data_IF_716585145347
#
_entry.id   IF_716585145347
#
_cell.length_a   1.000
_cell.length_b   1.000
_cell.length_c   1.000
_cell.angle_alpha   90.00
_cell.angle_beta   90.00
_cell.angle_gamma   90.00
#
_symmetry.space_group_name_H-M   'P 1'
#
loop_
_entity.id
_entity.type
_entity.pdbx_description
1 polymer ?
#
# COMPACT_ATOMS: atom_id res chain seq x y z
N UNK A 1 -29.71 43.79 -13.05
CA UNK A 1 -29.54 44.09 -11.42
C UNK A 1 -30.22 43.22 -10.40
N UNK A 2 -29.09 42.01 -10.76
CA UNK A 2 -29.41 40.56 -9.66
C UNK A 2 -28.07 39.96 -9.47
N UNK A 3 -27.84 39.81 -8.24
CA UNK A 3 -26.91 38.27 -7.81
C UNK A 3 -25.56 39.84 -7.74
N UNK A 4 -25.40 40.03 -6.35
CA UNK A 4 -24.63 39.95 -5.23
C UNK A 4 -24.89 39.52 -4.34
N UNK A 5 -25.86 39.10 -3.87
CA UNK A 5 -26.39 38.21 -2.74
C UNK A 5 -26.48 37.08 -2.00
N UNK A 6 -25.56 36.00 -3.58
CA UNK A 6 -25.14 34.53 -3.30
C UNK A 6 -23.98 34.46 -3.09
N UNK A 7 -22.68 35.34 -3.15
CA UNK A 7 -21.93 35.07 -3.02
C UNK A 7 -20.99 35.47 -1.13
N UNK A 8 -22.13 36.15 -0.71
CA UNK A 8 -22.28 36.80 0.58
C UNK A 8 -22.36 35.48 1.10
N UNK A 9 -23.59 34.56 1.42
CA UNK A 9 -23.72 33.08 1.90
C UNK A 9 -23.01 32.31 1.76
N UNK A 10 -22.43 32.05 0.94
CA UNK A 10 -21.22 30.76 0.42
C UNK A 10 -19.74 31.41 0.80
N UNK A 11 -19.45 32.59 1.57
CA UNK A 11 -18.59 32.74 2.41
C UNK A 11 -18.54 32.71 3.43
N UNK A 12 -19.79 32.83 4.17
CA UNK A 12 -20.05 32.92 5.85
C UNK A 12 -20.68 31.07 5.92
N UNK A 13 -21.14 30.43 5.22
CA UNK A 13 -21.04 28.93 5.30
C UNK A 13 -19.37 27.91 5.23
N UNK A 14 -18.49 28.71 4.26
CA UNK A 14 -17.35 27.94 4.01
C UNK A 14 -16.04 28.66 5.35
N UNK A 15 -16.50 29.49 6.19
CA UNK A 15 -15.86 29.60 7.39
C UNK A 15 -16.54 29.42 8.86
N UNK A 16 -17.02 28.36 8.51
CA UNK A 16 -17.87 27.49 9.53
C UNK A 16 -17.05 26.23 9.97
N UNK A 17 -16.46 25.78 8.81
CA UNK A 17 -16.64 24.12 8.96
C UNK A 17 -14.90 24.23 10.06
N UNK A 18 -14.47 24.44 11.11
CA UNK A 18 -13.26 23.93 11.48
C UNK A 18 -12.59 22.79 11.05
N UNK A 19 -11.54 22.44 10.41
CA UNK A 19 -11.32 21.33 10.08
C UNK A 19 -11.61 20.08 11.15
N UNK A 20 -12.48 18.94 10.79
CA UNK A 20 -12.56 18.10 11.74
C UNK A 20 -11.41 17.57 12.59
N UNK A 21 -11.21 17.53 13.50
CA UNK A 21 -10.20 17.59 14.72
C UNK A 21 -10.26 15.89 14.91
N UNK A 22 -10.83 15.45 14.52
CA UNK A 22 -11.56 13.85 14.62
C UNK A 22 -10.58 13.47 14.59
N UNK A 23 -9.56 13.27 13.64
CA UNK A 23 -8.46 12.13 12.81
C UNK A 23 -7.23 12.33 13.86
N UNK A 24 -7.36 13.46 14.27
CA UNK A 24 -5.70 13.51 14.76
C UNK A 24 -6.17 12.85 16.68
N UNK A 25 -7.16 12.84 16.98
CA UNK A 25 -7.82 12.33 18.20
C UNK A 25 -7.51 11.01 18.06
N UNK A 26 -7.39 10.04 17.50
CA UNK A 26 -7.72 8.62 17.60
C UNK A 26 -6.06 7.78 17.86
N UNK A 27 -4.83 8.39 18.43
CA UNK A 27 -3.64 8.04 18.34
C UNK A 27 -3.54 8.00 19.81
N UNK A 28 -4.53 8.36 21.04
CA UNK A 28 -4.43 8.36 22.42
C UNK A 28 -5.03 7.47 23.16
N UNK A 29 -5.53 6.38 22.44
CA UNK A 29 -6.07 5.47 23.29
C UNK A 29 -5.31 4.27 23.01
N UNK A 30 -3.94 4.18 24.04
CA UNK A 30 -3.21 3.51 24.65
C UNK A 30 -4.21 2.52 25.73
N UNK A 31 -4.49 1.13 24.99
CA UNK A 31 -5.52 0.36 26.24
C UNK A 31 -4.89 0.68 27.50
N UNK A 32 -5.15 1.14 28.64
CA UNK A 32 -4.62 0.98 29.68
C UNK A 32 -4.16 -0.68 30.15
N UNK A 33 -3.24 -0.77 30.25
CA UNK A 33 -2.53 -2.16 30.63
C UNK A 33 -3.23 -3.00 31.39
N UNK A 34 -4.09 -3.01 31.70
CA UNK A 34 -5.33 -4.10 32.53
C UNK A 34 -6.21 -4.60 31.92
N UNK A 35 -6.52 -4.49 30.40
CA UNK A 35 -7.56 -5.04 29.95
C UNK A 35 -7.74 -6.54 30.08
N UNK A 36 -6.78 -7.63 30.67
CA UNK A 36 -7.15 -8.84 30.20
C UNK A 36 -7.08 -9.09 32.14
N UNK A 37 -8.23 -9.96 32.68
CA UNK A 37 -8.25 -10.34 33.43
C UNK A 37 -7.25 -12.21 33.61
N UNK A 38 -6.43 -11.93 34.55
CA UNK A 38 -5.91 -13.05 34.43
C UNK A 38 -6.81 -14.19 35.00
N UNK A 39 -6.55 -15.47 34.10
CA UNK A 39 -7.88 -16.94 34.46
C UNK A 39 -7.29 -17.61 34.14
N UNK A 40 -6.50 -18.37 35.27
CA UNK A 40 -6.19 -19.02 35.71
C UNK A 40 -6.97 -20.55 35.58
N UNK A 41 -6.47 -21.84 34.53
CA UNK A 41 -7.60 -23.03 34.99
C UNK A 41 -6.43 -24.11 35.45
N UNK A 42 -7.02 -24.54 36.89
CA UNK A 42 -6.76 -26.05 37.48
C UNK A 42 -7.20 -27.04 36.72
N UNK A 43 -6.51 -27.78 37.11
CA UNK A 43 -6.73 -29.39 36.26
C UNK A 43 -6.19 -30.48 37.53
N UNK A 44 -7.27 -30.56 38.51
CA UNK A 44 -6.26 -31.47 39.61
C UNK A 44 -7.74 -32.90 39.79
N UNK A 45 -7.41 -33.93 40.15
CA UNK A 45 -8.53 -34.92 40.60
C UNK A 45 -8.92 -34.49 41.94
N UNK A 46 -7.97 -33.95 42.71
CA UNK A 46 -8.20 -33.70 43.87
C UNK A 46 -8.69 -32.52 44.73
N UNK A 47 -9.83 -32.57 44.88
CA UNK A 47 -10.79 -31.10 45.24
C UNK A 47 -9.88 -30.53 46.65
N UNK A 48 -9.25 -30.91 47.45
CA UNK A 48 -8.99 -30.62 48.57
C UNK A 48 -7.32 -29.75 47.44
N UNK A 49 -6.95 -29.66 46.89
CA UNK A 49 -5.90 -29.19 45.78
C UNK A 49 -6.58 -27.96 45.05
N UNK A 50 -7.72 -28.61 44.48
CA UNK A 50 -8.44 -27.29 44.24
C UNK A 50 -9.11 -25.92 45.08
N UNK A 51 -9.55 -26.50 46.07
CA UNK A 51 -9.83 -25.39 47.68
C UNK A 51 -8.87 -24.45 48.06
N UNK A 52 -7.23 -25.37 48.12
CA UNK A 52 -6.11 -24.72 48.49
C UNK A 52 -5.69 -23.60 47.69
N UNK A 53 -5.53 -23.80 46.40
CA UNK A 53 -5.44 -23.10 45.25
C UNK A 53 -6.54 -22.05 45.74
N UNK A 54 -7.50 -22.10 45.19
CA UNK A 54 -8.62 -21.43 45.67
C UNK A 54 -8.34 -20.06 46.77
N UNK A 55 -7.66 -20.68 47.62
CA UNK A 55 -7.93 -19.79 49.00
C UNK A 55 -6.31 -18.80 48.68
N UNK A 56 -5.21 -19.72 48.17
CA UNK A 56 -4.26 -19.30 47.70
C UNK A 56 -4.34 -17.82 46.69
N UNK A 57 -5.26 -17.32 45.95
CA UNK A 57 -5.26 -16.67 45.20
C UNK A 57 -6.88 -15.45 45.44
N UNK A 58 -6.95 -16.07 46.74
CA UNK A 58 -8.58 -15.27 47.19
C UNK A 58 -8.24 -13.87 47.54
N UNK A 59 -6.95 -13.48 47.62
CA UNK A 59 -6.75 -11.66 47.92
C UNK A 59 -6.15 -11.06 46.33
N UNK A 60 -5.99 -12.01 45.72
CA UNK A 60 -5.64 -11.73 44.37
C UNK A 60 -7.07 -11.10 43.51
N UNK A 61 -7.48 -9.65 43.39
CA UNK A 61 -9.08 -9.83 42.66
C UNK A 61 -9.11 -9.69 41.09
N UNK A 62 -7.49 -9.65 40.88
CA UNK A 62 -7.83 -9.52 39.62
C UNK A 62 -7.43 -11.27 38.39
N UNK A 63 -7.09 -12.02 39.17
CA UNK A 63 -6.89 -13.29 39.34
C UNK A 63 -8.39 -14.29 39.48
N UNK A 64 -9.09 -14.45 38.16
CA UNK A 64 -9.60 -15.46 38.13
C UNK A 64 -9.28 -16.99 38.21
N UNK A 65 -10.25 -17.86 39.01
CA UNK A 65 -9.74 -19.05 38.90
C UNK A 65 -10.57 -20.24 38.60
N UNK A 66 -10.65 -20.88 37.73
CA UNK A 66 -11.43 -22.57 37.28
C UNK A 66 -11.14 -23.39 37.31
N UNK A 67 -11.65 -24.20 38.19
CA UNK A 67 -11.24 -25.54 38.56
C UNK A 67 -11.72 -27.24 37.88
N UNK A 68 -11.22 -27.45 37.48
CA UNK A 68 -11.50 -28.74 36.39
C UNK A 68 -11.29 -30.04 37.06
N UNK A 69 -11.60 -31.04 37.82
CA UNK A 69 -11.57 -32.28 38.63
C UNK A 69 -11.92 -33.30 37.40
N UNK A 70 -11.86 -33.45 36.55
CA UNK A 70 -11.97 -34.65 35.29
C UNK A 70 -11.13 -33.85 33.90
N UNK A 71 -10.25 -35.12 34.27
CA UNK A 71 -9.15 -34.51 32.81
C UNK A 71 -9.80 -35.11 31.55
N UNK A 72 -10.69 -35.92 31.33
CA UNK A 72 -11.23 -35.56 29.94
C UNK A 72 -11.68 -34.52 29.15
N UNK A 73 -12.25 -33.35 30.55
CA UNK A 73 -13.18 -32.32 30.34
C UNK A 73 -12.23 -31.14 29.97
N UNK A 74 -10.73 -31.51 30.41
CA UNK A 74 -9.68 -30.57 30.57
C UNK A 74 -9.32 -29.39 29.10
N UNK A 75 -9.44 -30.03 28.19
CA UNK A 75 -9.17 -29.16 26.79
C UNK A 75 -10.62 -28.60 26.54
N UNK A 76 -11.46 -29.04 26.55
CA UNK A 76 -13.05 -28.74 26.22
C UNK A 76 -13.49 -26.97 27.09
N UNK A 77 -12.62 -27.62 28.78
CA UNK A 77 -12.58 -26.46 29.65
C UNK A 77 -11.65 -25.08 29.22
N UNK A 78 -10.45 -25.46 28.98
CA UNK A 78 -9.89 -24.67 28.29
C UNK A 78 -10.01 -23.59 27.33
N UNK A 79 -10.43 -24.23 25.99
CA UNK A 79 -11.78 -23.36 24.99
C UNK A 79 -12.66 -22.41 25.46
N UNK A 80 -13.51 -23.42 26.18
CA UNK A 80 -14.37 -22.32 26.95
C UNK A 80 -13.91 -21.29 27.67
N UNK A 81 -12.96 -21.14 28.41
CA UNK A 81 -12.75 -19.96 29.64
C UNK A 81 -11.64 -19.71 29.06
N UNK A 82 -10.88 -19.95 28.30
CA UNK A 82 -9.52 -19.25 27.54
C UNK A 82 -8.87 -18.97 28.55
N UNK A 83 -7.90 -19.77 29.11
CA UNK A 83 -7.30 -19.44 30.22
C UNK A 83 -5.60 -18.92 29.88
N UNK A 84 -5.14 -17.61 30.92
CA UNK A 84 -3.66 -17.23 30.65
C UNK A 84 -3.21 -17.76 31.02
N UNK A 85 -3.33 -18.80 32.01
CA UNK A 85 -2.44 -20.36 32.16
C UNK A 85 -2.81 -21.33 33.06
N UNK A 86 -2.85 -22.20 32.68
CA UNK A 86 -2.96 -23.45 32.86
C UNK A 86 -2.01 -24.39 33.92
N UNK A 87 -2.49 -24.50 35.48
CA UNK A 87 -1.99 -25.47 36.31
C UNK A 87 -2.81 -26.71 35.84
N UNK A 88 -1.49 -28.19 35.45
CA UNK A 88 -1.48 -29.05 35.22
C UNK A 88 -1.21 -30.15 36.30
N UNK A 89 -2.09 -30.83 36.77
CA UNK A 89 -1.14 -32.45 37.47
C UNK A 89 -0.78 -33.00 36.97
N UNK A 90 0.33 -33.61 37.50
CA UNK A 90 0.88 -34.94 36.24
C UNK A 90 0.31 -36.14 36.86
N UNK A 91 -0.43 -36.51 38.14
CA UNK A 91 -0.90 -37.72 38.37
C UNK A 91 -2.29 -38.01 38.45
N UNK A 92 -3.20 -38.05 37.24
CA UNK A 92 -4.64 -38.67 37.98
C UNK A 92 -4.97 -39.60 37.41
N UNK A 93 -6.27 -40.33 38.04
CA UNK A 93 -6.71 -41.82 37.84
C UNK A 93 -6.74 -41.71 36.22
N UNK A 94 -6.63 -42.84 35.31
CA UNK A 94 -6.91 -42.48 34.12
C UNK A 94 -6.29 -42.27 32.81
N UNK A 95 -5.89 -41.13 33.50
CA UNK A 95 -4.71 -39.94 32.54
C UNK A 95 -3.51 -39.77 32.91
N UNK A 96 -2.95 -40.00 32.40
CA UNK A 96 -1.05 -39.18 32.66
C UNK A 96 -1.27 -38.01 32.18
N UNK A 97 -0.88 -36.88 32.91
CA UNK A 97 -0.69 -35.66 33.23
C UNK A 97 0.03 -34.57 31.93
N UNK A 98 0.83 -35.64 31.35
CA UNK A 98 1.43 -34.99 30.34
C UNK A 98 1.02 -35.36 28.82
N UNK A 99 0.04 -36.17 29.27
CA UNK A 99 -0.85 -36.68 27.62
C UNK A 99 -1.56 -35.50 27.36
N UNK A 100 -2.19 -34.93 28.57
CA UNK A 100 -2.86 -33.26 28.55
C UNK A 100 -1.92 -32.52 27.76
N UNK A 101 -1.05 -32.55 28.70
CA UNK A 101 -0.07 -30.88 28.07
C UNK A 101 0.69 -31.08 26.54
N UNK A 102 0.57 -32.16 26.14
CA UNK A 102 0.39 -32.55 24.75
C UNK A 102 -0.57 -32.43 24.10
N UNK A 103 -1.99 -32.82 24.35
CA UNK A 103 -3.28 -32.51 23.75
C UNK A 103 -3.45 -30.87 23.84
N UNK A 104 -2.57 -29.61 24.93
CA UNK A 104 -2.73 -28.38 24.66
C UNK A 104 -2.27 -27.80 23.51
N UNK A 105 -0.94 -28.36 23.40
CA UNK A 105 0.36 -27.96 22.28
C UNK A 105 -0.48 -28.36 21.15
N UNK A 106 -1.19 -29.46 20.65
CA UNK A 106 -1.74 -30.00 19.44
C UNK A 106 -2.70 -29.05 19.23
N UNK A 107 -3.92 -28.18 20.09
CA UNK A 107 -4.73 -27.96 19.93
C UNK A 107 -4.47 -26.33 19.55
N UNK A 108 -5.06 -25.61 18.52
CA UNK A 108 -4.68 -24.58 18.07
C UNK A 108 -5.51 -23.51 19.08
N UNK A 109 -6.34 -23.40 19.59
CA UNK A 109 -6.87 -22.52 21.09
C UNK A 109 -6.42 -22.50 22.10
N UNK A 110 -5.00 -23.44 22.53
CA UNK A 110 -4.73 -23.36 23.52
C UNK A 110 -3.05 -23.76 23.93
N UNK A 111 -2.43 -24.11 22.24
CA UNK A 111 -1.38 -24.33 21.83
C UNK A 111 -0.43 -23.50 22.70
N UNK A 112 -0.79 -22.11 23.08
CA UNK A 112 0.19 -21.14 23.11
C UNK A 112 -0.02 -20.26 24.74
N UNK A 113 -0.88 -21.13 25.43
CA UNK A 113 -1.44 -20.94 26.93
C UNK A 113 -0.43 -21.68 27.25
N UNK A 114 0.33 -20.54 27.95
CA UNK A 114 1.37 -21.28 29.23
C UNK A 114 0.94 -22.47 30.57
N UNK A 115 1.54 -23.47 30.44
CA UNK A 115 1.20 -24.47 31.47
C UNK A 115 2.53 -24.85 32.62
N UNK A 116 1.75 -24.72 33.84
CA UNK A 116 2.98 -25.43 34.91
C UNK A 116 2.18 -26.18 35.50
N UNK A 117 3.49 -27.41 35.49
CA UNK A 117 2.95 -28.86 35.58
C UNK A 117 3.34 -29.04 37.33
N UNK A 118 2.14 -29.27 38.43
CA UNK A 118 2.21 -29.80 39.39
C UNK A 118 2.08 -31.20 39.53
N UNK A 119 3.37 -31.43 40.50
CA UNK A 119 3.99 -32.76 41.25
C UNK A 119 3.74 -32.86 42.34
N UNK A 120 4.09 -34.10 42.93
CA UNK A 120 4.08 -34.47 44.49
C UNK A 120 5.44 -34.26 44.97
N UNK A 121 6.16 -34.89 44.22
CA UNK A 121 7.98 -34.71 44.22
C UNK A 121 8.77 -34.21 43.41
N UNK A 122 9.75 -33.57 44.09
CA UNK A 122 10.45 -33.16 42.70
C UNK A 122 11.60 -34.11 42.38
N UNK A 123 11.12 -34.89 41.45
CA UNK A 123 12.45 -35.73 40.64
C UNK A 123 12.33 -35.27 39.04
N UNK A 124 13.50 -35.59 39.21
CA UNK A 124 14.29 -34.91 38.11
C UNK A 124 14.27 -35.29 36.88
N UNK A 125 13.98 -36.31 36.43
CA UNK A 125 13.54 -36.92 35.30
C UNK A 125 12.10 -37.05 35.30
N UNK A 126 11.15 -36.55 35.82
CA UNK A 126 9.49 -35.90 35.60
C UNK A 126 9.59 -34.68 35.22
N UNK A 127 10.55 -33.97 35.86
CA UNK A 127 10.72 -31.94 35.48
C UNK A 127 11.22 -32.27 33.62
N UNK A 128 12.40 -32.95 33.44
CA UNK A 128 12.33 -33.14 32.10
C UNK A 128 11.63 -33.82 31.16
N UNK A 129 10.53 -34.56 31.73
CA UNK A 129 9.80 -34.76 30.88
C UNK A 129 8.45 -33.75 30.55
N UNK A 130 8.12 -33.06 31.56
CA UNK A 130 7.30 -32.12 32.02
C UNK A 130 7.81 -31.04 30.72
N UNK A 131 9.22 -30.44 30.69
CA UNK A 131 9.45 -29.89 29.96
C UNK A 131 9.54 -29.93 28.49
N UNK A 132 10.04 -31.27 27.95
CA UNK A 132 9.76 -31.78 26.99
C UNK A 132 8.47 -32.14 26.19
N UNK A 133 7.24 -32.63 27.14
CA UNK A 133 5.99 -32.55 26.66
C UNK A 133 5.45 -31.35 26.23
N UNK A 134 6.21 -29.96 26.35
CA UNK A 134 5.86 -28.34 25.90
C UNK A 134 5.32 -27.55 27.44
N UNK A 135 5.55 -27.88 28.80
CA UNK A 135 5.46 -27.32 30.25
C UNK A 135 6.20 -26.15 30.23
N UNK A 136 5.52 -24.84 30.54
CA UNK A 136 6.46 -23.64 30.59
C UNK A 136 7.36 -23.86 31.64
N UNK A 137 6.17 -24.71 33.06
CA UNK A 137 7.30 -24.44 34.54
C UNK A 137 7.26 -25.76 34.56
N UNK A 138 7.52 -25.66 36.29
CA UNK A 138 7.48 -27.26 37.11
C UNK A 138 7.19 -27.17 38.50
N UNK A 139 6.22 -27.21 39.08
CA UNK A 139 5.51 -27.37 41.04
C UNK A 139 5.26 -27.87 41.58
N UNK A 140 6.19 -27.74 42.89
CA UNK A 140 5.70 -29.45 43.82
C UNK A 140 4.66 -28.68 44.50
N UNK A 141 3.58 -29.51 44.72
CA UNK A 141 2.41 -29.44 45.58
C UNK A 141 2.50 -29.32 46.98
N UNK A 142 2.12 -28.54 47.75
CA UNK A 142 1.21 -27.65 47.51
C UNK A 142 3.05 -26.16 47.88
N UNK A 143 2.88 -25.44 46.78
CA UNK A 143 3.56 -24.56 46.82
C UNK A 143 3.25 -23.21 47.99
N UNK A 144 3.96 -21.81 48.44
CA UNK A 144 3.76 -21.30 48.78
C UNK A 144 2.52 -19.72 48.08
N UNK A 145 1.98 -19.35 48.70
CA UNK A 145 0.84 -18.91 48.10
C UNK A 145 1.56 -17.18 47.00
N UNK A 146 2.46 -17.09 48.05
CA UNK A 146 3.51 -15.96 46.96
C UNK A 146 4.41 -16.23 45.75
N UNK A 147 4.56 -17.59 46.31
CA UNK A 147 5.69 -18.31 45.08
C UNK A 147 4.57 -18.54 43.40
N UNK A 148 3.61 -18.86 43.99
CA UNK A 148 2.08 -19.88 43.15
C UNK A 148 1.80 -18.22 42.19
N UNK A 149 1.45 -17.22 43.07
CA UNK A 149 0.96 -16.06 42.60
C UNK A 149 2.15 -15.44 41.63
N UNK A 150 3.37 -15.54 41.74
CA UNK A 150 4.25 -14.63 41.04
C UNK A 150 4.62 -15.50 39.97
N UNK A 151 4.52 -16.96 39.77
CA UNK A 151 4.58 -17.65 38.17
C UNK A 151 3.24 -17.58 37.82
N UNK A 152 2.22 -17.53 38.02
CA UNK A 152 0.84 -17.28 37.38
C UNK A 152 0.69 -15.75 37.10
N UNK A 153 1.10 -14.70 37.46
CA UNK A 153 1.30 -13.51 37.27
C UNK A 153 2.61 -12.95 35.97
N UNK A 154 3.92 -13.88 36.10
CA UNK A 154 4.72 -14.22 35.13
C UNK A 154 4.17 -14.69 33.99
N UNK A 155 3.57 -16.11 33.82
CA UNK A 155 3.30 -16.34 32.96
C UNK A 155 2.18 -15.80 31.85
N UNK A 156 1.01 -15.66 32.38
CA UNK A 156 0.03 -14.79 32.36
C UNK A 156 0.19 -13.28 31.57
N UNK A 157 1.31 -12.71 32.22
CA UNK A 157 1.80 -11.45 31.31
C UNK A 157 2.21 -11.60 30.54
N UNK A 158 3.00 -12.85 30.07
CA UNK A 158 3.70 -13.05 29.08
C UNK A 158 2.78 -13.69 27.68
N UNK A 159 1.61 -14.13 28.28
CA UNK A 159 0.45 -14.69 27.01
C UNK A 159 -0.25 -13.66 26.42
N UNK A 160 -0.63 -12.81 27.24
CA UNK A 160 -1.31 -11.47 27.10
C UNK A 160 -0.09 -10.75 25.98
N UNK A 161 1.02 -10.47 26.48
CA UNK A 161 1.62 -9.48 25.81
C UNK A 161 1.61 -10.08 24.52
N UNK A 162 2.17 -11.69 24.21
CA UNK A 162 2.28 -12.25 22.79
C UNK A 162 0.84 -11.76 22.05
N UNK A 163 -0.13 -12.55 22.36
CA UNK A 163 -1.79 -11.64 22.23
C UNK A 163 -1.64 -10.22 21.62
N UNK A 164 -1.50 -9.28 22.39
CA UNK A 164 -1.06 -8.19 21.66
C UNK A 164 -0.40 -7.62 21.00
N UNK A 165 0.86 -8.47 20.79
CA UNK A 165 1.37 -8.19 19.63
C UNK A 165 1.35 -9.00 18.25
N UNK A 166 0.46 -9.63 18.60
CA UNK A 166 0.09 -10.30 17.38
C UNK A 166 -1.29 -9.64 16.95
N UNK A 167 -2.19 -9.07 17.87
CA UNK A 167 -3.20 -8.10 16.82
C UNK A 167 -2.53 -7.08 16.57
N UNK A 168 -1.45 -6.19 16.90
CA UNK A 168 -0.78 -4.98 16.85
C UNK A 168 -0.04 -5.51 15.33
N UNK A 169 0.45 -6.45 15.28
CA UNK A 169 1.03 -6.88 13.71
C UNK A 169 0.30 -6.84 12.92
N UNK A 170 -1.13 -7.53 13.44
CA UNK A 170 -1.89 -7.78 11.85
C UNK A 170 -2.77 -6.63 11.50
N UNK A 171 -2.76 -5.08 13.06
CA UNK A 171 -2.95 -4.02 12.36
C UNK A 171 -2.18 -3.64 11.69
N UNK A 172 -1.16 -3.68 12.19
CA UNK A 172 0.03 -2.55 11.44
C UNK A 172 0.08 -3.23 10.00
N UNK A 173 -0.09 -4.08 9.48
CA UNK A 173 0.04 -4.98 8.17
C UNK A 173 -1.46 -4.39 7.07
N UNK A 174 -2.52 -4.28 7.99
CA UNK A 174 -3.12 -3.81 6.92
C UNK A 174 -3.28 -2.36 7.08
N UNK A 175 -2.62 -1.32 7.92
CA UNK A 175 -2.57 -0.28 7.79
C UNK A 175 -1.98 0.15 6.50
N UNK A 176 -0.26 -0.69 6.62
CA UNK A 176 0.69 0.14 5.59
C UNK A 176 -0.06 -0.63 4.02
N UNK A 177 -0.36 -2.04 4.23
CA UNK A 177 -1.51 -2.34 2.91
C UNK A 177 -2.42 -0.60 2.58
N UNK A 178 -3.14 -0.80 3.28
CA UNK A 178 -4.08 0.49 2.67
C UNK A 178 -3.00 2.03 2.65
N UNK A 179 -1.97 2.22 3.23
CA UNK A 179 -1.49 2.94 2.57
C UNK A 179 -0.29 3.31 1.57
N UNK A 180 -0.38 2.14 1.16
CA UNK A 180 0.29 1.79 -0.18
C UNK A 180 -0.80 2.14 -1.24
N UNK A 181 -1.67 1.02 -1.16
CA UNK A 181 -2.68 1.66 -2.32
C UNK A 181 -3.33 2.57 -2.29
N UNK A 182 -3.72 3.50 -1.18
CA UNK A 182 -3.96 5.09 -1.34
C UNK A 182 -2.94 5.82 -2.29
N UNK A 183 -1.64 5.61 -1.95
CA UNK A 183 -0.39 6.36 -2.73
C UNK A 183 -0.35 6.06 -4.01
N UNK A 184 -0.61 4.76 -4.06
CA UNK A 184 -0.78 4.66 -5.42
C UNK A 184 -1.45 4.99 -6.40
N UNK A 185 -2.74 5.18 -6.12
CA UNK A 185 -3.98 5.55 -6.43
C UNK A 185 -3.70 7.39 -6.59
N UNK A 186 -3.40 7.81 -5.67
CA UNK A 186 -2.88 9.07 -5.47
C UNK A 186 -2.29 10.13 -6.81
N UNK A 187 -0.85 8.90 -6.83
CA UNK A 187 0.15 8.99 -8.11
C UNK A 187 -0.23 8.91 -9.02
N UNK A 188 -1.34 7.72 -9.67
CA UNK A 188 -2.42 7.74 -10.67
C UNK A 188 -3.32 8.75 -10.87
N UNK A 189 -4.15 9.45 -10.17
CA UNK A 189 -4.88 10.49 -10.01
C UNK A 189 -4.19 11.96 -10.28
N UNK A 190 -3.11 12.24 -9.95
CA UNK A 190 -2.37 13.39 -9.65
C UNK A 190 -0.87 13.11 -11.13
N UNK A 191 -0.92 12.28 -11.52
CA UNK A 191 0.14 12.63 -12.58
C UNK A 191 -0.20 12.04 -14.64
N UNK A 192 -1.43 10.84 -14.28
CA UNK A 192 -1.51 10.73 -15.00
C UNK A 192 -2.53 11.10 -15.81
N UNK A 193 -3.19 11.20 -17.25
CA UNK A 193 -4.41 11.46 -18.05
C UNK A 193 -5.37 10.20 -17.98
N UNK A 194 -6.36 10.51 -17.71
CA UNK A 194 -7.86 9.77 -17.51
C UNK A 194 -8.22 8.83 -18.36
N UNK A 195 -7.90 9.31 -19.71
CA UNK A 195 -8.09 8.51 -20.70
C UNK A 195 -7.15 7.47 -21.59
N UNK A 196 -5.83 7.90 -21.60
CA UNK A 196 -4.62 7.60 -22.27
C UNK A 196 -3.72 6.85 -21.15
N UNK A 197 -3.67 7.48 -19.68
CA UNK A 197 -2.67 6.31 -19.06
C UNK A 197 -1.27 7.02 -19.17
N UNK A 198 -1.07 7.96 -20.22
CA UNK A 198 0.14 8.95 -19.98
C UNK A 198 0.27 9.82 -18.84
N UNK A 199 1.55 10.52 -19.13
CA UNK A 199 1.51 11.67 -18.13
C UNK A 199 0.94 12.45 -18.53
N UNK A 200 0.15 13.64 -17.45
CA UNK A 200 -0.89 14.39 -18.12
C UNK A 200 -0.16 15.98 -18.06
N UNK A 201 -0.18 16.84 -18.21
CA UNK A 201 0.51 18.04 -18.77
C UNK A 201 0.64 18.54 -17.80
N UNK A 202 0.39 18.61 -15.91
CA UNK A 202 1.27 19.04 -15.20
C UNK A 202 2.33 18.21 -14.75
N UNK A 203 2.07 16.75 -15.18
CA UNK A 203 3.36 16.41 -14.65
C UNK A 203 4.57 16.20 -15.59
N UNK A 204 4.20 16.80 -16.95
CA UNK A 204 5.04 17.12 -17.84
C UNK A 204 5.37 18.08 -17.70
N UNK A 205 5.02 19.42 -17.41
CA UNK A 205 5.59 20.54 -17.12
C UNK A 205 6.32 20.65 -15.75
N UNK A 206 5.96 19.80 -14.64
CA UNK A 206 6.70 19.57 -13.64
C UNK A 206 8.12 19.10 -13.77
N UNK A 207 8.08 17.45 -14.54
CA UNK A 207 9.31 16.73 -15.41
C UNK A 207 10.07 17.47 -16.14
N UNK A 208 9.77 18.29 -17.20
CA UNK A 208 10.30 19.40 -18.17
C UNK A 208 11.02 20.21 -17.69
N UNK A 209 10.95 20.90 -16.36
CA UNK A 209 11.28 21.99 -15.62
C UNK A 209 12.60 21.40 -14.91
N UNK A 210 12.59 19.60 -14.37
CA UNK A 210 13.29 19.33 -13.48
C UNK A 210 14.44 18.98 -14.50
N UNK A 211 14.47 18.30 -15.89
CA UNK A 211 15.07 18.02 -16.44
C UNK A 211 15.92 18.71 -17.09
N UNK A 212 15.22 19.97 -17.87
CA UNK A 212 15.62 21.29 -18.05
C UNK A 212 16.62 21.89 -16.98
N UNK A 213 16.64 21.65 -15.70
CA UNK A 213 17.46 22.46 -15.08
C UNK A 213 18.78 21.16 -14.66
N UNK A 214 18.67 19.95 -15.05
CA UNK A 214 19.59 18.96 -14.99
C UNK A 214 20.77 19.13 -16.20
N UNK A 215 19.82 19.16 -17.66
CA UNK A 215 20.81 19.28 -18.76
C UNK A 215 21.20 20.83 -18.93
N UNK A 216 20.97 21.60 -17.85
CA UNK A 216 21.57 23.14 -17.83
C UNK A 216 22.66 22.49 -16.98
N UNK A 217 22.83 21.29 -16.17
CA UNK A 217 24.01 21.51 -15.28
C UNK A 217 24.94 20.62 -15.83
N UNK A 218 24.92 19.51 -16.46
CA UNK A 218 25.45 18.49 -17.12
C UNK A 218 25.58 19.33 -18.47
N UNK A 219 25.16 20.41 -18.97
CA UNK A 219 25.87 20.47 -20.41
C UNK A 219 25.33 19.48 -21.30
N UNK A 220 24.07 19.01 -21.35
CA UNK A 220 23.54 18.30 -22.01
C UNK A 220 22.29 18.67 -22.96
N UNK A 221 22.18 17.51 -23.96
CA UNK A 221 20.97 17.89 -24.69
C UNK A 221 19.58 17.19 -24.51
N UNK A 222 18.53 18.35 -24.47
CA UNK A 222 17.71 17.32 -24.08
C UNK A 222 16.30 18.04 -25.68
N UNK A 223 15.92 16.87 -25.46
CA UNK A 223 14.99 16.52 -26.79
C UNK A 223 13.70 16.99 -25.95
N UNK A 224 12.36 17.48 -26.86
CA UNK A 224 11.17 17.69 -27.23
C UNK A 224 10.31 17.30 -28.38
N UNK A 225 9.34 16.49 -28.31
CA UNK A 225 8.32 16.03 -29.65
C UNK A 225 7.28 16.71 -29.09
N UNK A 226 6.51 17.55 -30.23
CA UNK A 226 5.30 17.78 -30.16
C UNK A 226 4.67 17.08 -31.20
N UNK A 227 3.40 16.38 -30.82
CA UNK A 227 3.14 15.11 -31.42
C UNK A 227 1.04 15.48 -31.51
N UNK A 228 0.48 15.76 -32.84
CA UNK A 228 -0.58 15.88 -32.65
C UNK A 228 -1.40 14.94 -34.26
N UNK A 229 -2.70 14.86 -34.06
CA UNK A 229 -3.25 13.86 -34.42
C UNK A 229 -3.78 14.50 -35.46
N UNK A 230 -3.49 14.54 -36.95
CA UNK A 230 -4.27 15.35 -38.16
C UNK A 230 -5.37 14.73 -38.14
N UNK A 231 -6.15 15.85 -38.63
CA UNK A 231 -7.69 16.06 -38.97
C UNK A 231 -8.47 15.29 -37.63
N UNK A 232 -7.96 15.20 -36.81
CA UNK A 232 -8.31 15.06 -35.57
C UNK A 232 -10.47 15.21 -34.95
N UNK A 233 -10.67 16.53 -35.26
CA UNK A 233 -11.65 17.11 -35.27
C UNK A 233 -12.94 16.52 -36.67
N UNK A 234 -12.28 16.31 -37.56
CA UNK A 234 -12.80 16.33 -38.75
C UNK A 234 -12.79 14.02 -38.70
N UNK A 235 -12.09 13.58 -37.58
CA UNK A 235 -12.94 12.18 -37.13
C UNK A 235 -13.54 12.25 -36.32
N UNK A 236 -13.58 12.89 -35.70
CA UNK A 236 -14.72 12.86 -34.30
C UNK A 236 -16.17 13.88 -34.61
N UNK A 237 -16.14 14.25 -35.57
CA UNK A 237 -17.39 14.69 -36.40
C UNK A 237 -17.72 13.43 -37.45
N UNK A 238 -17.13 12.31 -38.05
CA UNK A 238 -17.32 11.48 -39.09
C UNK A 238 -17.96 10.05 -38.07
N UNK A 239 -16.95 9.80 -36.96
CA UNK A 239 -16.96 8.34 -36.46
C UNK A 239 -17.38 8.44 -34.87
N UNK A 240 -17.88 9.95 -34.26
CA UNK A 240 -17.92 10.20 -33.21
C UNK A 240 -16.92 10.28 -32.04
N UNK A 241 -17.43 11.06 -30.58
CA UNK A 241 -16.46 10.86 -29.79
C UNK A 241 -15.96 9.31 -28.89
N UNK A 242 -16.52 8.95 -28.84
CA UNK A 242 -16.24 7.35 -28.64
C UNK A 242 -15.35 6.93 -29.58
N UNK A 243 -15.51 6.58 -31.07
CA UNK A 243 -14.22 6.26 -31.55
C UNK A 243 -12.63 6.84 -31.46
N UNK A 244 -13.23 8.11 -31.64
CA UNK A 244 -12.06 9.53 -30.98
C UNK A 244 -11.19 9.04 -29.92
N UNK A 245 -11.74 8.62 -28.73
CA UNK A 245 -11.25 8.42 -27.76
C UNK A 245 -10.52 7.10 -27.33
N UNK A 246 -11.01 6.17 -28.78
CA UNK A 246 -10.37 4.58 -28.78
C UNK A 246 -9.07 5.14 -29.71
N UNK A 247 -9.11 6.10 -30.41
CA UNK A 247 -7.73 6.59 -31.56
C UNK A 247 -6.51 6.95 -30.42
N UNK A 248 -7.10 7.89 -29.35
CA UNK A 248 -6.35 8.87 -28.79
C UNK A 248 -5.99 7.46 -27.94
N UNK A 249 -6.48 6.40 -27.87
CA UNK A 249 -5.81 5.45 -26.57
C UNK A 249 -4.59 4.24 -27.06
N UNK A 250 -5.06 4.40 -28.69
CA UNK A 250 -4.32 3.79 -29.55
C UNK A 250 -3.00 4.29 -30.07
N UNK A 251 -3.00 5.91 -29.51
CA UNK A 251 -1.92 6.78 -29.72
C UNK A 251 -1.13 6.49 -29.24
N UNK A 252 -1.70 7.05 -27.64
CA UNK A 252 -0.61 6.65 -26.32
C UNK A 252 -0.46 5.44 -26.06
N UNK A 253 -0.70 4.40 -26.72
CA UNK A 253 -0.24 2.91 -26.81
C UNK A 253 1.21 2.74 -27.22
N UNK A 254 1.35 3.57 -28.90
CA UNK A 254 2.40 3.24 -29.61
C UNK A 254 3.29 4.30 -28.82
N UNK A 255 2.90 5.59 -28.22
CA UNK A 255 4.27 6.32 -27.39
C UNK A 255 4.96 5.77 -26.08
N UNK A 256 4.04 4.72 -25.41
CA UNK A 256 4.30 4.28 -24.68
C UNK A 256 5.07 2.91 -25.04
N UNK A 257 5.14 2.21 -25.59
CA UNK A 257 5.39 0.80 -25.91
C UNK A 257 6.68 1.41 -26.86
N UNK A 258 6.51 2.50 -27.71
CA UNK A 258 8.46 2.59 -28.18
C UNK A 258 9.17 3.85 -27.01
N UNK A 259 8.58 4.31 -25.63
CA UNK A 259 9.45 4.74 -24.70
C UNK A 259 10.39 3.28 -24.34
N UNK A 260 11.61 3.09 -24.84
CA UNK A 260 12.72 2.18 -24.31
C UNK A 260 13.11 2.60 -22.94
N UNK A 261 13.14 3.82 -22.89
CA UNK A 261 14.46 4.50 -21.65
C UNK A 261 13.60 4.92 -20.72
N UNK A 262 14.07 4.49 -19.24
CA UNK A 262 13.59 4.87 -17.90
C UNK A 262 13.37 6.70 -17.78
N UNK A 263 14.01 7.27 -18.67
CA UNK A 263 13.90 8.86 -18.66
C UNK A 263 13.12 9.76 -19.86
N UNK A 264 12.65 8.81 -21.10
CA UNK A 264 11.66 9.15 -21.69
C UNK A 264 10.66 9.21 -21.12
N UNK A 265 9.37 10.30 -21.43
CA UNK A 265 8.66 11.01 -20.98
C UNK A 265 7.31 11.08 -21.89
N UNK A 266 6.60 10.25 -21.90
CA UNK A 266 5.22 10.87 -23.17
C UNK A 266 4.21 10.75 -22.20
N UNK A 267 3.45 12.02 -23.04
CA UNK A 267 2.12 13.07 -21.79
C UNK A 267 1.29 13.25 -22.98
N UNK A 268 -0.08 13.60 -22.15
CA UNK A 268 -1.14 13.92 -23.16
C UNK A 268 -0.94 15.59 -22.90
N UNK A 269 -0.74 16.58 -23.62
CA UNK A 269 -0.63 17.64 -23.54
C UNK A 269 -1.72 18.26 -23.50
N UNK A 270 -3.13 17.75 -24.48
CA UNK A 270 -3.82 18.27 -24.16
C UNK A 270 -5.11 18.24 -25.34
N UNK A 271 -6.22 17.30 -25.28
CA UNK A 271 -7.31 17.66 -26.37
C UNK A 271 -6.07 16.27 -27.30
N UNK A 272 -6.36 16.32 -28.20
CA UNK A 272 -5.95 15.37 -29.44
C UNK A 272 -3.86 15.70 -29.69
N UNK A 273 -3.19 16.61 -28.87
CA UNK A 273 -2.04 17.14 -28.57
C UNK A 273 -1.27 15.88 -27.69
N UNK A 274 -0.17 15.34 -27.79
CA UNK A 274 0.76 14.50 -27.01
C UNK A 274 2.20 15.06 -27.16
N UNK A 275 3.20 14.91 -26.06
CA UNK A 275 4.37 15.29 -25.87
C UNK A 275 5.63 14.35 -25.55
N UNK A 276 6.55 14.43 -26.10
CA UNK A 276 7.78 13.51 -25.30
C UNK A 276 9.10 14.34 -24.94
N UNK A 277 8.95 14.35 -23.55
CA UNK A 277 10.37 14.89 -23.15
C UNK A 277 11.54 12.84 -23.30
N UNK A 278 12.95 13.73 -24.00
CA UNK A 278 13.82 12.61 -24.30
C UNK A 278 15.43 13.42 -23.87
N UNK A 279 15.26 13.52 -22.24
CA UNK A 279 16.83 13.63 -22.10
C UNK A 279 18.07 12.55 -22.75
N UNK A 280 19.03 13.60 -22.48
CA UNK A 280 20.35 13.19 -23.34
C UNK A 280 20.17 12.96 -24.65
N UNK A 281 19.35 13.51 -25.62
CA UNK A 281 19.11 12.92 -26.92
C UNK A 281 18.91 14.09 -27.94
N UNK A 282 20.03 13.34 -29.21
CA UNK A 282 20.76 14.34 -29.82
C UNK A 282 19.91 14.77 -31.16
N UNK A 283 20.05 15.47 -31.65
CA UNK A 283 19.01 15.95 -32.85
C UNK A 283 18.71 14.91 -33.89
N UNK A 284 19.76 13.89 -34.51
CA UNK A 284 19.95 13.00 -35.01
C UNK A 284 18.84 11.68 -34.30
N UNK A 285 18.86 11.27 -33.23
CA UNK A 285 18.34 10.76 -32.47
C UNK A 285 16.76 11.09 -31.90
N UNK A 286 16.80 12.15 -31.52
CA UNK A 286 15.40 12.92 -31.55
C UNK A 286 14.55 12.85 -32.94
N UNK A 287 15.06 13.11 -34.56
CA UNK A 287 14.50 12.76 -35.43
C UNK A 287 13.89 10.87 -35.91
N UNK A 288 14.93 10.55 -35.54
CA UNK A 288 14.57 9.21 -36.22
C UNK A 288 13.50 8.78 -34.93
N UNK A 289 13.52 8.90 -33.78
CA UNK A 289 12.51 8.32 -33.04
C UNK A 289 11.16 8.92 -33.49
N UNK A 290 11.32 10.44 -33.55
CA UNK A 290 10.06 11.15 -34.44
C UNK A 290 9.15 10.21 -35.42
N UNK A 291 10.33 10.31 -36.04
CA UNK A 291 9.55 9.25 -37.49
C UNK A 291 9.74 7.49 -37.10
N UNK A 292 10.02 7.18 -35.99
CA UNK A 292 9.16 5.79 -35.98
C UNK A 292 8.40 5.98 -35.03
N UNK A 293 7.86 6.50 -34.38
CA UNK A 293 6.73 7.15 -33.82
C UNK A 293 5.54 7.30 -35.24
N UNK A 294 5.96 8.11 -35.79
CA UNK A 294 5.11 8.60 -36.78
C UNK A 294 4.56 7.22 -37.70
N UNK A 295 5.27 6.79 -38.11
CA UNK A 295 5.71 5.95 -39.07
C UNK A 295 4.62 4.68 -38.06
N UNK A 296 5.16 4.15 -36.65
CA UNK A 296 4.12 3.33 -36.49
C UNK A 296 2.56 3.24 -36.00
N UNK A 297 2.73 4.81 -35.55
CA UNK A 297 0.81 5.47 -35.84
C UNK A 297 0.22 5.16 -36.87
N UNK A 298 0.72 5.52 -38.10
CA UNK A 298 0.68 5.27 -39.62
C UNK A 298 0.17 3.79 -40.00
N UNK A 299 0.59 3.18 -38.80
CA UNK A 299 1.12 1.07 -39.51
C UNK A 299 -0.50 1.43 -38.66
N UNK A 300 -0.67 1.38 -37.87
CA UNK A 300 -2.19 1.49 -37.03
C UNK A 300 -3.17 1.11 -38.33
N UNK A 301 -3.54 1.82 -39.84
CA UNK A 301 -4.03 1.59 -39.95
C UNK A 301 -5.46 1.98 -40.54
N UNK A 302 -5.90 3.21 -39.03
CA UNK A 302 -7.43 3.28 -38.72
C UNK A 302 -7.53 4.09 -39.76
N UNK A 303 -8.70 3.75 -40.27
CA UNK A 303 -9.12 4.59 -41.59
C UNK A 303 -9.77 5.81 -41.23
N UNK A 304 -9.81 6.86 -41.94
CA UNK A 304 -9.92 8.38 -41.59
C UNK A 304 -10.71 8.63 -42.92
N UNK A 305 -11.64 8.78 -43.77
CA UNK A 305 -12.34 9.12 -44.45
C UNK A 305 -12.43 11.02 -44.66
N UNK A 306 -12.01 11.50 -43.70
CA UNK A 306 -11.93 13.06 -43.77
C UNK A 306 -9.96 12.89 -43.54
N UNK A 307 -9.09 12.47 -43.85
CA UNK A 307 -7.76 12.66 -43.73
C UNK A 307 -7.28 13.40 -45.10
N UNK A 308 -6.66 14.29 -45.21
CA UNK A 308 -6.18 15.40 -46.28
C UNK A 308 -4.99 13.86 -47.00
N UNK A 309 -4.23 13.05 -46.23
CA UNK A 309 -3.56 12.15 -46.43
C UNK A 309 -3.82 11.08 -46.36
N UNK A 310 -4.40 10.13 -47.56
CA UNK A 310 -4.58 9.14 -47.75
C UNK A 310 -5.47 7.53 -47.10
N UNK A 311 -6.10 8.75 -46.46
CA UNK A 311 -7.67 7.98 -45.60
C UNK A 311 -7.54 7.49 -44.86
N UNK A 312 -5.96 7.70 -44.21
CA UNK A 312 -5.40 6.80 -42.92
C UNK A 312 -5.35 7.63 -41.69
N UNK A 313 -5.31 7.87 -40.69
CA UNK A 313 -5.29 8.15 -39.27
C UNK A 313 -3.48 8.36 -39.18
N UNK A 314 -3.19 9.78 -38.79
CA UNK A 314 -1.47 10.22 -39.39
C UNK A 314 -1.38 11.05 -38.01
N UNK A 315 0.04 11.03 -37.94
CA UNK A 315 0.07 12.36 -36.86
C UNK A 315 1.44 13.38 -37.68
N UNK A 316 1.22 14.91 -37.10
CA UNK A 316 2.31 15.34 -37.48
C UNK A 316 3.09 15.68 -36.16
N UNK A 317 4.62 15.59 -36.13
CA UNK A 317 5.38 16.04 -35.02
C UNK A 317 6.29 17.42 -35.18
N UNK A 318 6.38 18.13 -34.42
CA UNK A 318 7.56 19.10 -34.56
C UNK A 318 8.34 18.05 -33.50
N UNK A 319 9.73 18.47 -33.44
CA UNK A 319 10.57 18.20 -32.43
C UNK A 319 11.90 19.60 -32.36
N UNK A 320 12.10 19.51 -31.38
CA UNK A 320 13.16 20.17 -30.97
C UNK A 320 14.08 19.88 -30.03
N UNK A 321 15.55 20.54 -30.30
CA UNK A 321 16.69 19.95 -29.11
C UNK A 321 17.64 21.05 -28.79
N UNK A 322 17.52 21.32 -27.49
CA UNK A 322 18.26 22.79 -26.84
C UNK A 322 19.23 21.64 -25.82
N UNK A 323 20.06 22.83 -25.60
CA UNK A 323 21.77 22.92 -24.41
C UNK A 323 20.72 23.95 -23.86
N UNK A 324 20.60 23.49 -22.69
CA UNK A 324 20.06 24.82 -21.53
C UNK A 324 20.81 25.92 -21.46
N UNK A 325 20.90 26.58 -21.77
CA UNK A 325 21.78 28.08 -21.41
C UNK A 325 21.36 28.44 -19.96
N UNK A 326 21.90 29.54 -19.17
CA UNK A 326 21.76 30.36 -17.94
C UNK A 326 20.47 30.98 -18.00
N UNK A 327 19.87 31.57 -17.49
CA UNK A 327 18.91 32.50 -17.44
C UNK A 327 17.29 32.16 -18.32
N UNK A 328 17.80 30.64 -19.41
CA UNK A 328 16.43 30.33 -20.30
C UNK A 328 15.56 29.16 -19.33
N UNK A 329 14.02 30.03 -19.99
CA UNK A 329 13.11 29.17 -19.06
C UNK A 329 12.72 27.65 -19.92
N UNK A 330 12.57 26.36 -20.07
CA UNK A 330 12.08 25.50 -20.65
C UNK A 330 11.03 25.86 -21.23
N UNK A 331 10.12 26.88 -20.97
CA UNK A 331 9.28 27.01 -22.19
C UNK A 331 9.72 27.51 -24.01
N UNK A 332 11.19 27.56 -24.05
CA UNK A 332 11.90 27.72 -24.62
C UNK A 332 11.97 26.85 -25.53
N UNK A 333 12.37 25.47 -25.20
CA UNK A 333 11.88 24.73 -25.91
C UNK A 333 10.98 23.83 -26.17
N UNK A 334 9.87 24.10 -25.28
CA UNK A 334 8.55 23.79 -26.09
C UNK A 334 7.47 24.66 -27.37
N UNK A 335 8.26 26.06 -26.91
CA UNK A 335 8.14 27.01 -27.96
C UNK A 335 8.64 26.65 -29.28
N UNK A 336 10.14 26.52 -29.53
CA UNK A 336 10.46 25.76 -30.69
C UNK A 336 9.95 24.44 -30.98
N UNK A 337 9.79 23.38 -29.97
CA UNK A 337 9.40 22.29 -30.86
C UNK A 337 7.58 22.82 -31.44
N UNK A 338 6.99 23.67 -30.67
CA UNK A 338 5.56 23.76 -30.98
C UNK A 338 5.90 24.67 -32.69
N UNK A 339 6.86 25.32 -32.95
CA UNK A 339 6.93 25.99 -34.20
C UNK A 339 7.18 24.81 -35.27
N UNK A 340 8.21 23.82 -35.23
CA UNK A 340 8.44 22.62 -35.65
C UNK A 340 7.06 22.37 -35.90
N UNK A 341 5.69 21.91 -34.79
CA UNK A 341 4.94 20.95 -35.29
C UNK A 341 4.16 21.82 -35.94
N UNK A 342 3.43 23.34 -36.23
CA UNK A 342 2.98 24.46 -36.90
C UNK A 342 3.54 23.66 -38.52
N UNK A 343 4.51 23.90 -38.67
CA UNK A 343 5.30 23.86 -39.86
C UNK A 343 5.18 22.48 -40.58
N UNK A 344 5.04 21.34 -39.68
CA UNK A 344 4.58 19.89 -40.15
C UNK A 344 3.08 20.13 -40.70
N UNK A 345 2.24 20.63 -39.83
CA UNK A 345 1.12 20.89 -40.16
C UNK A 345 0.70 21.53 -41.60
N UNK A 346 1.12 22.92 -41.62
CA UNK A 346 1.48 23.82 -42.98
C UNK A 346 2.12 22.81 -44.20
N UNK A 347 3.04 22.09 -44.14
CA UNK A 347 3.77 20.81 -45.19
C UNK A 347 3.16 19.81 -45.93
N UNK A 348 1.71 20.06 -45.01
CA UNK A 348 0.57 19.24 -45.73
C UNK A 348 0.55 17.72 -44.47
N UNK A 349 1.37 17.95 -43.29
CA UNK A 349 1.03 16.82 -42.29
C UNK A 349 2.08 15.70 -42.48
N UNK A 350 1.40 14.54 -41.46
CA UNK A 350 1.84 13.34 -41.16
C UNK A 350 3.55 13.28 -41.92
N UNK A 351 4.52 14.03 -41.21
CA UNK A 351 5.25 14.68 -40.95
C UNK A 351 6.30 14.98 -40.00
N UNK A 352 7.33 14.36 -39.95
CA UNK A 352 8.26 15.20 -38.45
C UNK A 352 9.16 16.61 -39.22
N UNK A 353 9.00 17.59 -38.48
CA UNK A 353 9.76 18.81 -38.65
C UNK A 353 10.92 18.83 -37.72
N UNK A 354 11.96 18.91 -37.76
CA UNK A 354 13.09 19.48 -36.68
C UNK A 354 12.82 21.33 -36.92
N UNK A 355 12.67 21.83 -35.91
CA UNK A 355 13.17 23.20 -35.36
C UNK A 355 13.95 23.37 -34.66
N UNK A 356 14.61 24.52 -34.90
CA UNK A 356 15.68 25.22 -34.07
C UNK A 356 15.24 26.48 -33.97
N UNK A 357 16.18 27.09 -32.67
CA UNK A 357 15.81 28.11 -31.78
C UNK A 357 15.86 29.25 -33.55
N UNK A 358 15.33 30.45 -33.64
CA UNK A 358 15.34 31.66 -34.42
C UNK A 358 16.54 32.19 -33.36
N UNK A 359 17.40 33.13 -34.15
CA UNK A 359 18.44 33.80 -33.89
C UNK A 359 18.30 34.77 -33.46
#
# INVERSE_FOLDING_TARGET
MLNQDVWGRAIKEASMQQPDNTAITAITDTPAANSYPVMVLLVDDQAMIGEAVRRALASEPDIDFHYCATPDDAVAVAERTRPTVILQDLVMPGVDGLTLVRRYRDNAATRDIPIIVLSTKEEAAMKSAAFSAGANDYLVKLPDSIELVARIRYHSRSYLNLLQRDEAYRALRQSQQQLLETNLELQRLTNSDGLTGLSNRRYFDEYLNAEWKRAQREQSQLALLMIDVDAFKAYNDTYGHVAGDEVLRRVAAVLRDNCSRPADLPARFGGEEFSMVLPSTSPGGARLFAEKVRRAIESLGIAHSGADTGGFLTVSIGAAVLVPEDGQPSSRLVEVADAGLYEAKRNGRNQVVMAWPRA
#
